data_IF_680708682924
#
_entry.id   IF_680708682924
#
_cell.length_a   1.000
_cell.length_b   1.000
_cell.length_c   1.000
_cell.angle_alpha   90.00
_cell.angle_beta   90.00
_cell.angle_gamma   90.00
#
_symmetry.space_group_name_H-M   'P 1'
#
loop_
_entity.id
_entity.type
_entity.pdbx_description
1 polymer ?
#
# COMPACT_ATOMS: atom_id res chain seq x y z
N UNK A 1 17.00 -4.03 2.34
CA UNK A 1 15.81 -3.54 0.97
C UNK A 1 16.83 -4.60 0.04
N UNK A 2 15.89 -5.35 -0.78
CA UNK A 2 16.19 -6.42 -1.74
C UNK A 2 14.91 -5.15 -3.21
N UNK A 3 15.42 -4.78 -3.94
CA UNK A 3 14.13 -4.69 -4.64
C UNK A 3 14.62 -5.66 -6.56
N UNK A 4 13.29 -6.04 -6.83
CA UNK A 4 13.61 -6.78 -8.30
C UNK A 4 12.36 -6.24 -9.00
N UNK A 5 13.03 -5.90 -10.66
CA UNK A 5 11.74 -5.09 -11.07
C UNK A 5 10.41 -6.45 -11.58
N UNK A 6 9.56 -5.91 -11.28
CA UNK A 6 8.13 -6.46 -11.55
C UNK A 6 7.61 -6.51 -12.84
N UNK A 7 7.64 -7.82 -14.06
CA UNK A 7 7.25 -7.67 -15.03
C UNK A 7 5.84 -7.74 -15.25
N UNK A 8 4.68 -7.09 -15.01
CA UNK A 8 3.77 -7.07 -15.35
C UNK A 8 3.43 -7.39 -16.39
N UNK A 9 2.64 -8.48 -17.24
CA UNK A 9 1.70 -9.17 -18.14
C UNK A 9 0.49 -8.68 -18.13
N UNK A 10 0.23 -7.87 -18.89
CA UNK A 10 -1.10 -7.03 -18.90
C UNK A 10 -2.48 -7.95 -18.76
N UNK A 11 -3.71 -8.04 -18.31
CA UNK A 11 -4.35 -8.81 -17.91
C UNK A 11 -4.38 -9.86 -16.91
N UNK A 12 -2.66 -10.26 -16.28
CA UNK A 12 -2.56 -11.19 -15.15
C UNK A 12 -2.31 -10.55 -13.99
N UNK A 13 -2.45 -10.71 -13.01
CA UNK A 13 -2.94 -10.37 -11.35
C UNK A 13 -1.73 -11.80 -11.34
N UNK A 14 -0.56 -11.10 -10.02
CA UNK A 14 -0.08 -12.27 -9.42
C UNK A 14 -0.46 -12.94 -8.80
N UNK A 15 -0.51 -14.15 -8.41
CA UNK A 15 -1.32 -14.99 -7.23
C UNK A 15 -1.34 -14.60 -6.16
N UNK A 16 -0.45 -13.66 -5.58
CA UNK A 16 -0.33 -13.24 -4.37
C UNK A 16 -1.27 -11.86 -4.16
N UNK A 17 -1.40 -11.35 -5.46
CA UNK A 17 -2.02 -9.91 -5.31
C UNK A 17 -3.65 -10.28 -5.47
N UNK A 18 -3.52 -11.41 -6.54
CA UNK A 18 -5.17 -12.39 -6.37
C UNK A 18 -5.50 -12.53 -4.74
N UNK A 19 -4.98 -12.63 -4.02
CA UNK A 19 -5.97 -12.67 -2.57
C UNK A 19 -6.17 -11.70 -2.37
N UNK A 20 -5.74 -10.37 -2.69
CA UNK A 20 -5.99 -9.11 -2.26
C UNK A 20 -7.24 -9.13 -2.47
N UNK A 21 -8.48 -9.49 -1.82
CA UNK A 21 -10.05 -8.94 -2.22
C UNK A 21 -10.37 -8.18 -2.99
N UNK A 22 -9.84 -6.80 -2.77
CA UNK A 22 -10.63 -5.07 -2.91
C UNK A 22 -9.80 -5.54 -4.71
N UNK A 23 -8.61 -6.11 -4.73
CA UNK A 23 -7.99 -5.73 -5.97
C UNK A 23 -9.02 -6.29 -7.34
N UNK A 24 -10.21 -7.46 -6.71
CA UNK A 24 -10.68 -7.58 -8.02
C UNK A 24 -11.76 -6.90 -8.18
N UNK A 25 -12.31 -6.52 -7.57
CA UNK A 25 -13.15 -5.12 -8.00
C UNK A 25 -12.26 -3.84 -8.59
N UNK A 26 -11.00 -3.80 -8.72
CA UNK A 26 -10.47 -2.59 -9.48
C UNK A 26 -10.98 -3.15 -11.33
N UNK A 27 -11.01 -2.30 -11.77
CA UNK A 27 -10.48 -2.16 -13.57
C UNK A 27 -9.37 -2.89 -13.81
N UNK A 28 -9.95 -3.83 -14.72
CA UNK A 28 -8.26 -4.56 -15.22
C UNK A 28 -7.49 -3.40 -15.97
N UNK A 29 -8.01 -2.40 -16.71
CA UNK A 29 -6.94 -1.68 -17.11
C UNK A 29 -5.69 -0.93 -16.31
N UNK A 30 -7.00 -0.20 -14.97
CA UNK A 30 -6.31 0.43 -14.02
C UNK A 30 -5.43 -0.21 -13.27
N UNK A 31 -5.95 -1.44 -12.94
CA UNK A 31 -4.69 -2.09 -12.09
C UNK A 31 -3.55 -2.79 -13.17
N UNK A 32 -3.51 -3.04 -14.56
CA UNK A 32 -2.58 -2.70 -15.49
C UNK A 32 -1.86 -1.38 -14.93
N UNK A 33 -2.58 -0.51 -15.19
CA UNK A 33 -1.60 0.45 -15.32
C UNK A 33 -1.18 0.82 -13.99
N UNK A 34 -1.19 0.39 -12.77
CA UNK A 34 -0.87 0.57 -11.90
C UNK A 34 0.59 -0.50 -11.48
N UNK A 35 0.08 -1.46 -12.16
CA UNK A 35 1.24 -2.39 -11.58
C UNK A 35 2.40 -2.46 -12.81
N UNK A 36 2.04 -1.81 -14.03
CA UNK A 36 3.27 -1.86 -14.51
C UNK A 36 4.14 -0.63 -14.14
N UNK A 37 3.92 0.17 -13.02
CA UNK A 37 4.85 0.81 -12.64
C UNK A 37 5.40 0.34 -11.05
N UNK A 38 5.28 -0.90 -10.54
CA UNK A 38 5.11 -1.10 -9.49
C UNK A 38 6.79 -2.32 -9.76
N UNK A 39 7.43 -2.78 -8.31
CA UNK A 39 8.80 -3.29 -8.18
C UNK A 39 8.18 -4.16 -7.09
N UNK A 40 8.69 -5.32 -7.06
CA UNK A 40 8.63 -6.17 -5.57
C UNK A 40 9.63 -5.61 -5.03
N UNK A 41 9.69 -5.88 -3.78
CA UNK A 41 10.45 -5.35 -2.42
C UNK A 41 11.10 -6.42 -1.80
N UNK A 42 11.75 -7.26 -1.16
CA UNK A 42 11.64 -7.29 0.11
C UNK A 42 12.73 -6.60 1.12
N UNK A 43 12.28 -7.28 2.47
CA UNK A 43 12.18 -6.21 3.76
C UNK A 43 12.69 -7.52 4.88
N UNK A 44 14.01 -7.60 4.97
CA UNK A 44 14.30 -8.36 6.58
C UNK A 44 13.52 -8.11 7.74
N UNK A 45 13.68 -8.72 8.82
CA UNK A 45 13.21 -7.96 10.40
C UNK A 45 13.94 -7.08 10.55
N UNK A 46 13.17 -6.19 11.29
CA UNK A 46 14.10 -4.52 11.50
C UNK A 46 14.56 -4.02 10.78
N UNK A 47 13.95 -4.38 9.18
CA UNK A 47 14.41 -3.11 8.36
C UNK A 47 13.49 -2.27 8.87
N UNK A 48 13.43 -0.72 8.16
CA UNK A 48 12.82 0.20 8.17
C UNK A 48 12.09 0.43 6.78
N UNK A 49 11.03 0.52 6.50
CA UNK A 49 10.16 0.44 5.30
C UNK A 49 9.53 1.90 4.99
N UNK A 50 9.39 2.56 6.09
CA UNK A 50 8.81 3.84 5.93
C UNK A 50 9.16 4.89 7.42
N UNK A 51 9.68 6.09 7.30
CA UNK A 51 9.89 6.87 8.37
C UNK A 51 9.38 7.61 8.44
N UNK A 52 9.04 8.12 9.66
CA UNK A 52 7.97 8.93 10.17
C UNK A 52 8.90 10.47 9.82
N UNK A 53 7.91 11.36 9.50
CA UNK A 53 8.66 13.01 8.77
C UNK A 53 8.91 12.42 7.23
N UNK A 54 9.16 11.48 6.99
CA UNK A 54 10.08 11.88 5.64
C UNK A 54 9.14 12.15 4.44
N UNK A 55 9.34 12.49 3.39
CA UNK A 55 9.12 13.44 2.32
C UNK A 55 9.16 12.48 1.07
N UNK A 56 8.20 10.97 0.97
CA UNK A 56 8.49 10.23 -0.14
C UNK A 56 7.14 10.08 -0.42
N UNK A 57 7.01 9.93 -2.00
CA UNK A 57 5.68 9.85 -2.57
C UNK A 57 5.09 8.25 -2.82
N UNK A 58 6.16 7.69 -2.63
CA UNK A 58 5.79 5.90 -2.99
C UNK A 58 5.04 5.26 -1.93
N UNK A 59 4.11 4.12 -1.89
CA UNK A 59 3.68 3.44 -1.18
C UNK A 59 3.31 2.36 -1.62
N UNK A 60 3.23 1.35 -0.26
CA UNK A 60 3.42 -0.62 -0.20
C UNK A 60 2.53 -1.03 -0.10
N UNK A 61 2.02 -2.10 -0.73
CA UNK A 61 1.20 -2.79 -0.31
C UNK A 61 1.94 -4.38 0.34
N UNK A 62 1.73 -4.73 1.52
CA UNK A 62 1.90 -6.22 1.72
C UNK A 62 1.63 -7.07 1.53
N UNK A 63 2.28 -8.08 0.57
CA UNK A 63 1.59 -8.98 0.33
C UNK A 63 1.95 -10.44 1.11
N UNK A 64 2.75 -10.81 1.81
CA UNK A 64 3.54 -11.14 2.68
C UNK A 64 4.02 -10.77 3.96
N UNK A 65 4.45 -11.63 5.60
CA UNK A 65 4.85 -10.60 6.03
C UNK A 65 4.21 -10.05 6.99
N UNK A 66 5.04 -9.45 8.19
CA UNK A 66 4.50 -8.52 9.10
C UNK A 66 5.45 -7.21 9.33
N UNK A 67 4.10 -6.18 9.35
CA UNK A 67 4.94 -5.32 9.70
C UNK A 67 4.59 -4.66 11.05
N UNK A 68 5.37 -3.47 12.14
CA UNK A 68 4.87 -2.57 12.74
C UNK A 68 4.92 -1.38 12.80
N UNK A 69 3.95 -0.76 13.03
CA UNK A 69 3.81 0.69 12.78
C UNK A 69 4.18 1.40 14.19
N UNK A 70 5.37 2.33 13.74
CA UNK A 70 5.55 3.17 15.28
C UNK A 70 5.39 4.44 15.15
N UNK A 71 5.11 5.43 16.00
CA UNK A 71 4.19 6.73 16.54
C UNK A 71 5.14 7.23 17.26
N UNK A 72 6.61 8.51 16.77
CA UNK A 72 6.94 8.91 18.18
C UNK A 72 7.92 8.11 18.75
N UNK A 73 8.14 6.87 18.19
CA UNK A 73 9.09 5.73 18.83
C UNK A 73 8.08 4.87 19.32
N UNK A 74 6.39 4.88 19.60
CA UNK A 74 6.04 3.72 20.52
C UNK A 74 5.21 3.11 19.45
N UNK A 75 5.11 1.62 19.74
CA UNK A 75 3.80 0.50 18.87
C UNK A 75 2.53 0.95 18.79
N UNK A 76 2.44 1.38 17.99
CA UNK A 76 0.91 1.72 17.57
C UNK A 76 -0.33 0.87 16.89
N UNK A 77 0.29 -0.59 16.22
CA UNK A 77 0.01 -1.10 15.58
C UNK A 77 0.56 -2.42 15.12
N UNK A 78 -0.04 -3.44 15.04
CA UNK A 78 0.57 -4.38 14.16
C UNK A 78 -0.03 -4.94 12.41
N UNK A 79 0.59 -4.63 11.40
CA UNK A 79 0.09 -5.47 10.13
C UNK A 79 0.38 -6.61 9.65
N UNK A 80 -0.75 -7.60 9.53
CA UNK A 80 -0.51 -8.79 8.78
C UNK A 80 -1.13 -9.28 7.96
N UNK A 81 -1.74 -8.60 7.29
CA UNK A 81 -3.25 -8.84 6.64
C UNK A 81 -2.57 -8.58 5.17
N UNK A 82 -2.54 -9.85 3.66
CA UNK A 82 -1.92 -9.10 2.68
C UNK A 82 -3.03 -8.28 2.18
N UNK A 83 -2.68 -7.25 1.18
CA UNK A 83 -3.43 -6.25 0.97
C UNK A 83 -3.34 -4.93 1.99
N UNK A 84 -2.37 -4.59 2.59
CA UNK A 84 -2.43 -4.00 3.67
C UNK A 84 -1.24 -3.04 3.06
N UNK A 85 -2.14 -1.55 2.88
CA UNK A 85 -1.34 -0.47 2.36
C UNK A 85 -0.76 0.26 3.23
N UNK A 86 0.23 0.55 3.07
CA UNK A 86 1.61 1.42 3.84
C UNK A 86 1.75 2.36 3.39
N UNK A 87 1.94 4.00 3.86
CA UNK A 87 1.67 5.49 2.93
C UNK A 87 1.62 5.82 2.67
N UNK A 88 0.30 5.62 2.28
CA UNK A 88 -1.10 6.07 1.05
C UNK A 88 -1.11 7.54 1.53
N UNK A 89 -1.36 7.53 3.25
CA UNK A 89 -2.11 9.10 3.71
C UNK A 89 -0.80 10.07 2.96
N UNK A 90 0.34 10.36 2.59
CA UNK A 90 1.17 11.13 2.04
C UNK A 90 0.57 10.83 0.34
N UNK A 91 0.83 9.89 0.05
CA UNK A 91 0.61 9.99 -1.60
C UNK A 91 -0.96 10.26 -1.41
N UNK A 92 -1.72 10.05 -0.68
CA UNK A 92 -3.24 11.28 -0.54
C UNK A 92 -3.46 12.67 -0.57
N UNK A 93 -2.53 13.02 0.66
CA UNK A 93 -2.78 14.13 1.27
C UNK A 93 -1.11 15.17 1.10
N UNK A 94 -0.08 14.84 0.39
CA UNK A 94 1.01 15.44 0.60
C UNK A 94 1.49 15.87 1.77
N UNK A 95 1.26 15.47 2.90
CA UNK A 95 1.67 15.25 3.62
C UNK A 95 3.05 14.54 4.16
N UNK A 96 3.70 14.77 5.02
CA UNK A 96 5.11 14.24 5.73
C UNK A 96 4.31 12.79 6.62
N UNK A 97 5.40 11.72 6.33
CA UNK A 97 4.72 10.37 6.91
C UNK A 97 4.83 10.42 8.39
N UNK A 98 3.50 9.89 8.66
CA UNK A 98 3.05 10.30 10.15
C UNK A 98 3.20 9.13 10.67
N UNK A 99 4.12 8.16 10.48
CA UNK A 99 4.77 7.14 11.32
C UNK A 99 5.73 6.37 10.63
N UNK A 100 6.44 5.54 11.47
CA UNK A 100 7.48 4.77 11.00
C UNK A 100 6.78 3.00 10.85
N UNK A 101 7.32 2.88 9.40
CA UNK A 101 6.90 0.92 9.45
C UNK A 101 7.98 0.57 9.51
N UNK A 102 8.31 -0.35 10.59
CA UNK A 102 9.11 -1.44 9.97
C UNK A 102 9.03 -2.99 9.61
N UNK A 103 9.59 -4.20 9.64
CA UNK A 103 9.16 -5.18 9.07
C UNK A 103 9.32 -6.19 10.29
N UNK A 104 8.41 -6.49 10.95
CA UNK A 104 8.61 -7.36 12.16
C UNK A 104 8.88 -8.62 11.53
N UNK A 105 8.50 -9.28 10.72
CA UNK A 105 9.47 -10.30 9.64
C UNK A 105 9.53 -10.54 8.27
N UNK A 106 10.34 -11.15 7.93
CA UNK A 106 10.81 -10.66 6.44
C UNK A 106 9.44 -10.56 5.53
N UNK A 107 9.47 -9.44 4.80
CA UNK A 107 8.14 -9.00 4.11
C UNK A 107 8.68 -9.18 2.63
N UNK A 108 7.27 -9.52 2.18
CA UNK A 108 7.34 -9.26 0.50
C UNK A 108 6.31 -8.04 0.33
N UNK A 109 6.75 -6.76 -0.45
CA UNK A 109 5.63 -5.74 -0.78
C UNK A 109 5.80 -5.66 -2.11
N UNK A 110 4.51 -5.00 -2.44
CA UNK A 110 4.61 -3.85 -4.03
C UNK A 110 5.08 -2.83 -3.53
N UNK A 111 6.16 -2.33 -3.91
CA UNK A 111 6.31 -1.06 -4.28
C UNK A 111 5.89 -0.61 -5.12
N UNK A 112 5.03 0.57 -4.98
CA UNK A 112 4.13 1.68 -6.15
C UNK A 112 4.58 3.08 -6.34
N UNK A 113 5.66 3.19 -7.25
CA UNK A 113 6.24 4.47 -7.59
C UNK A 113 5.42 5.54 -7.88
N UNK A 114 4.83 7.14 -7.58
CA UNK A 114 4.20 7.66 -8.28
C UNK A 114 5.34 8.75 -9.15
N UNK A 115 6.62 8.84 -8.74
CA UNK A 115 7.77 9.53 -10.34
C UNK A 115 7.45 8.75 -11.26
N UNK A 116 6.92 8.01 -12.06
CA UNK A 116 6.98 7.68 -13.57
C UNK A 116 5.72 8.13 -14.09
N UNK A 117 4.96 9.32 -13.07
CA UNK A 117 3.90 10.26 -13.67
C UNK A 117 4.60 11.64 -14.73
N UNK A 118 5.62 11.83 -13.84
CA UNK A 118 6.06 13.13 -14.50
C UNK A 118 6.64 12.79 -16.42
N UNK A 119 6.85 11.89 -16.89
CA UNK A 119 6.94 11.33 -18.14
C UNK A 119 5.73 11.75 -19.23
N UNK A 120 4.56 11.44 -18.48
CA UNK A 120 3.53 11.40 -18.61
C UNK A 120 2.09 12.71 -19.18
N UNK A 121 1.77 12.82 -20.07
CA UNK A 121 0.91 13.72 -20.77
C UNK A 121 -0.10 14.17 -19.72
N UNK A 122 -0.87 15.44 -19.66
CA UNK A 122 -1.86 15.74 -18.90
C UNK A 122 -2.83 14.56 -18.61
N UNK A 123 -3.70 14.30 -20.26
CA UNK A 123 -4.64 13.66 -20.21
C UNK A 123 -4.30 11.80 -19.39
N UNK A 124 -2.96 11.23 -19.63
CA UNK A 124 -2.49 9.86 -19.47
C UNK A 124 -2.23 10.36 -17.83
N UNK A 125 -1.59 11.30 -17.20
CA UNK A 125 -1.89 11.67 -15.81
C UNK A 125 -2.78 11.84 -14.86
N UNK A 126 -4.09 12.44 -15.19
CA UNK A 126 -5.28 12.14 -15.09
C UNK A 126 -5.73 11.27 -14.92
N UNK A 127 -6.30 9.99 -15.96
CA UNK A 127 -6.39 8.80 -16.05
C UNK A 127 -5.35 8.08 -15.16
N UNK A 128 -4.57 8.00 -14.77
CA UNK A 128 -3.57 7.43 -13.31
C UNK A 128 -3.87 7.83 -12.46
N UNK A 129 -4.08 9.07 -12.05
CA UNK A 129 -4.66 9.58 -10.83
C UNK A 129 -5.98 8.99 -10.56
N UNK A 130 -6.99 9.11 -11.38
CA UNK A 130 -8.47 8.61 -11.09
C UNK A 130 -8.49 7.39 -11.01
N UNK A 131 -7.83 6.24 -11.79
CA UNK A 131 -7.78 4.79 -11.14
C UNK A 131 -6.32 5.12 -9.70
N UNK A 132 -5.99 5.45 -9.68
CA UNK A 132 -4.94 5.58 -7.96
C UNK A 132 -5.47 5.99 -7.17
N UNK A 133 -6.72 6.85 -7.02
CA UNK A 133 -7.87 7.25 -5.79
C UNK A 133 -8.76 6.61 -5.71
N UNK A 134 -9.23 6.22 -7.08
CA UNK A 134 -10.51 5.40 -6.85
C UNK A 134 -10.46 3.89 -5.60
N UNK A 135 -8.87 3.53 -6.65
CA UNK A 135 -8.21 2.32 -5.64
C UNK A 135 -8.00 2.82 -4.31
N UNK A 136 -7.34 3.92 -4.02
CA UNK A 136 -6.84 4.19 -2.81
C UNK A 136 -8.67 4.11 -1.76
N UNK A 137 -9.58 4.98 -2.50
CA UNK A 137 -10.48 5.33 -1.84
C UNK A 137 -11.04 3.77 -1.62
N UNK A 138 -11.24 3.03 -2.37
CA UNK A 138 -12.25 1.54 -2.11
C UNK A 138 -11.57 0.52 -1.04
N UNK A 139 -10.11 1.05 -0.85
CA UNK A 139 -9.62 0.47 0.24
C UNK A 139 -9.47 0.98 1.71
N UNK A 140 -9.38 1.82 1.58
CA UNK A 140 -9.39 2.79 2.96
C UNK A 140 -11.10 2.57 3.43
N UNK A 141 -11.96 2.96 2.47
CA UNK A 141 -13.02 2.24 2.82
C UNK A 141 -13.58 1.10 3.56
N UNK A 142 -12.99 0.13 2.39
CA UNK A 142 -12.80 -1.32 3.28
C UNK A 142 -12.49 -1.44 4.64
N UNK A 143 -11.06 -0.69 5.02
CA UNK A 143 -10.16 -0.74 6.12
C UNK A 143 -11.12 0.14 7.14
N UNK A 144 -11.56 0.84 6.70
CA UNK A 144 -12.83 1.64 8.16
C UNK A 144 -13.46 0.81 8.54
N UNK A 145 -14.62 0.11 7.30
CA UNK A 145 -15.36 -0.85 7.52
C UNK A 145 -14.68 -1.52 8.89
N UNK A 146 -13.70 -2.42 8.00
CA UNK A 146 -13.31 -3.35 9.34
C UNK A 146 -12.60 -2.77 10.61
N UNK A 147 -12.05 -1.89 10.82
CA UNK A 147 -11.94 -0.90 12.01
C UNK A 147 -12.74 -0.64 12.83
N UNK A 148 -13.85 -0.21 12.48
CA UNK A 148 -15.34 0.30 13.03
C UNK A 148 -15.85 -0.91 13.71
N UNK A 149 -15.85 -1.70 12.85
CA UNK A 149 -16.52 -3.21 13.12
C UNK A 149 -15.81 -3.29 14.79
N UNK A 150 -14.25 -3.57 14.32
CA UNK A 150 -13.31 -3.95 15.36
C UNK A 150 -13.66 -3.05 16.50
N UNK A 151 -13.91 -1.89 16.81
CA UNK A 151 -14.29 -0.69 17.55
C UNK A 151 -15.39 -1.43 18.53
N UNK A 152 -16.57 -1.30 17.39
CA UNK A 152 -17.77 -1.56 18.16
C UNK A 152 -18.22 -2.65 18.80
N UNK A 153 -17.32 -4.05 18.43
CA UNK A 153 -16.88 -5.09 18.97
C UNK A 153 -16.43 -5.04 20.37
N UNK A 154 -15.58 -4.16 20.81
CA UNK A 154 -14.68 -4.19 21.74
C UNK A 154 -15.47 -3.53 23.03
N UNK A 155 -16.51 -2.03 22.12
CA UNK A 155 -17.34 -1.30 23.27
C UNK A 155 -18.79 -2.47 23.65
N UNK A 156 -19.03 -3.47 22.75
CA UNK A 156 -20.05 -4.44 23.69
C UNK A 156 -20.00 -5.41 24.36
N UNK A 157 -18.17 -5.63 24.60
CA UNK A 157 -17.68 -6.34 25.87
C UNK A 157 -17.10 -5.67 26.81
N UNK A 158 -17.70 -4.50 27.29
CA UNK A 158 -17.69 -3.50 28.13
C UNK A 158 -18.66 -3.18 29.24
#
# INVERSE_FOLDING_TARGET
>A
MREYPYRHEKGKLPPTLAKVEFLANVDQAALDGILSNSSLVEFDCGEDILQEGEISTEFYILLKGEVEVKKAGEAVATLAQSGEILGELRSLTGEARTATVSAATHCFLLKVKQNFIDGLSESERSAYYIVLYRFLAEVLAKRLEETSARLAALEKDL
#
